data_IF_778734093639
#
_entry.id   IF_778734093639
#
_cell.length_a   1.000
_cell.length_b   1.000
_cell.length_c   1.000
_cell.angle_alpha   90.00
_cell.angle_beta   90.00
_cell.angle_gamma   90.00
#
_symmetry.space_group_name_H-M   'P 1'
#
loop_
_entity.id
_entity.type
_entity.pdbx_description
1 polymer ?
#
# COMPACT_ATOMS: atom_id res chain seq x y z
N UNK A 1 -56.60 -18.75 17.97
CA UNK A 1 -56.44 -18.85 16.47
C UNK A 1 -55.19 -17.64 15.84
N UNK A 2 -53.87 -18.24 16.38
CA UNK A 2 -53.12 -17.97 16.38
C UNK A 2 -51.76 -17.81 16.15
N UNK A 3 -51.72 -18.88 14.83
CA UNK A 3 -50.48 -20.08 14.23
C UNK A 3 -49.66 -19.58 13.11
N UNK A 4 -50.36 -18.28 12.25
CA UNK A 4 -50.84 -18.28 11.00
C UNK A 4 -48.97 -16.76 10.41
N UNK A 5 -48.36 -16.00 11.95
CA UNK A 5 -48.11 -15.16 11.50
C UNK A 5 -46.37 -15.32 11.74
N UNK A 6 -45.76 -16.34 12.41
CA UNK A 6 -44.51 -16.52 12.49
C UNK A 6 -43.89 -17.60 10.89
N UNK A 7 -44.82 -17.65 10.06
CA UNK A 7 -44.13 -18.09 8.53
C UNK A 7 -44.04 -17.02 7.83
N UNK A 8 -44.51 -16.11 7.40
CA UNK A 8 -44.24 -14.93 6.60
C UNK A 8 -43.46 -14.12 6.79
N UNK A 9 -43.21 -14.02 7.85
CA UNK A 9 -42.20 -13.10 8.62
C UNK A 9 -40.20 -13.71 8.37
N UNK A 10 -40.66 -15.12 8.83
CA UNK A 10 -39.54 -16.37 8.38
C UNK A 10 -39.20 -16.17 6.87
N UNK A 11 -40.03 -16.15 6.14
CA UNK A 11 -39.81 -16.20 4.82
C UNK A 11 -39.22 -15.16 3.76
N UNK A 12 -39.54 -13.81 4.50
CA UNK A 12 -38.77 -12.99 4.22
C UNK A 12 -37.54 -12.33 4.55
N UNK A 13 -36.99 -12.69 5.72
CA UNK A 13 -36.31 -12.43 6.14
C UNK A 13 -34.91 -13.45 6.03
N UNK A 14 -35.56 -14.67 5.02
CA UNK A 14 -34.91 -15.58 4.61
C UNK A 14 -34.81 -15.70 3.20
N UNK A 15 -35.27 -14.58 2.14
CA UNK A 15 -35.78 -14.48 1.18
C UNK A 15 -34.59 -13.29 1.18
N UNK A 16 -34.57 -12.37 1.67
CA UNK A 16 -34.12 -11.37 2.15
C UNK A 16 -31.97 -11.42 2.03
N UNK A 17 -32.16 -12.84 3.04
CA UNK A 17 -30.59 -13.07 3.55
C UNK A 17 -30.46 -13.60 2.33
N UNK A 18 -31.16 -14.71 1.43
CA UNK A 18 -30.50 -15.27 0.29
C UNK A 18 -30.00 -14.37 -0.57
N UNK A 19 -31.23 -12.98 -1.34
CA UNK A 19 -30.75 -12.10 -2.06
C UNK A 19 -29.72 -11.37 -1.75
N UNK A 20 -29.28 -10.97 -0.27
CA UNK A 20 -27.50 -10.21 -0.26
C UNK A 20 -27.02 -11.36 -0.51
N UNK A 21 -26.98 -12.54 0.12
CA UNK A 21 -25.80 -13.66 -0.38
C UNK A 21 -25.13 -13.83 -1.84
N UNK A 22 -26.52 -13.89 -2.58
CA UNK A 22 -25.79 -14.05 -3.88
C UNK A 22 -25.47 -12.88 -4.38
N UNK A 23 -26.09 -11.22 -4.06
CA UNK A 23 -25.44 -10.29 -4.68
C UNK A 23 -24.19 -9.83 -3.88
N UNK A 24 -23.37 -10.58 -2.94
CA UNK A 24 -21.97 -10.79 -1.86
C UNK A 24 -21.36 -11.29 -2.73
N UNK A 25 -21.76 -13.21 -3.51
CA UNK A 25 -21.01 -13.47 -4.24
C UNK A 25 -20.70 -12.66 -5.49
N UNK A 26 -22.02 -12.43 -6.41
CA UNK A 26 -21.50 -11.95 -7.56
C UNK A 26 -20.42 -10.53 -7.06
N UNK A 27 -20.62 -9.68 -5.99
CA UNK A 27 -19.64 -8.08 -5.87
C UNK A 27 -17.94 -9.48 -5.52
N UNK A 28 -18.10 -10.03 -4.81
CA UNK A 28 -16.85 -11.41 -4.98
C UNK A 28 -16.10 -11.75 -6.04
N UNK A 29 -16.61 -12.05 -6.68
CA UNK A 29 -16.58 -12.80 -8.23
C UNK A 29 -15.79 -11.50 -8.95
N UNK A 30 -17.04 -10.34 -8.58
CA UNK A 30 -15.98 -9.57 -9.62
C UNK A 30 -15.23 -8.76 -8.86
N UNK A 31 -14.82 -8.52 -7.61
CA UNK A 31 -13.25 -8.26 -7.09
C UNK A 31 -12.41 -9.19 -7.20
N UNK A 32 -12.70 -10.35 -7.44
CA UNK A 32 -11.53 -11.12 -8.19
C UNK A 32 -11.19 -11.06 -9.52
N UNK A 33 -11.91 -10.94 -10.33
CA UNK A 33 -11.74 -10.64 -11.90
C UNK A 33 -10.82 -9.52 -11.86
N UNK A 34 -11.57 -8.37 -11.14
CA UNK A 34 -10.27 -7.09 -10.42
C UNK A 34 -8.89 -7.15 -10.52
N UNK A 35 -8.76 -8.31 -9.09
CA UNK A 35 -7.34 -8.52 -8.93
C UNK A 35 -6.41 -9.13 -9.97
N UNK A 36 -7.52 -9.82 -10.82
CA UNK A 36 -6.50 -10.77 -11.40
C UNK A 36 -5.75 -10.28 -12.64
N UNK A 37 -7.22 -8.75 -13.30
CA UNK A 37 -6.52 -8.29 -13.82
C UNK A 37 -5.57 -6.95 -13.58
N UNK A 38 -4.97 -6.99 -12.53
CA UNK A 38 -4.14 -5.71 -12.09
C UNK A 38 -3.21 -6.68 -11.69
N UNK A 39 -3.35 -8.34 -11.97
CA UNK A 39 -1.84 -8.88 -11.80
C UNK A 39 -1.50 -9.32 -13.53
N UNK A 40 -2.46 -9.14 -14.47
CA UNK A 40 -2.16 -8.91 -15.78
C UNK A 40 -1.28 -8.45 -16.23
N UNK A 41 -1.87 -6.97 -15.76
CA UNK A 41 -0.90 -5.90 -16.59
C UNK A 41 0.47 -5.52 -15.96
N UNK A 42 1.11 -6.71 -16.31
CA UNK A 42 2.69 -6.24 -15.84
C UNK A 42 3.39 -6.91 -17.14
N UNK A 43 2.49 -7.19 -18.50
CA UNK A 43 3.21 -7.64 -19.58
C UNK A 43 2.50 -7.14 -20.69
N UNK A 44 2.99 -5.43 -20.71
CA UNK A 44 2.77 -4.70 -21.72
C UNK A 44 4.00 -3.12 -21.61
N UNK A 45 4.94 -3.70 -21.78
CA UNK A 45 5.76 -2.64 -22.02
C UNK A 45 5.93 -2.21 -23.49
N UNK A 46 6.15 -0.68 -23.71
CA UNK A 46 6.02 0.49 -24.99
C UNK A 46 4.35 0.34 -25.32
N UNK A 47 4.07 1.72 -25.09
CA UNK A 47 3.04 2.29 -25.77
C UNK A 47 3.53 4.07 -25.16
N UNK A 48 4.15 5.07 -25.39
CA UNK A 48 4.52 6.23 -24.93
C UNK A 48 3.03 7.32 -25.53
N UNK A 49 2.34 7.69 -25.13
CA UNK A 49 1.91 8.94 -24.93
C UNK A 49 0.74 9.48 -23.79
N UNK A 50 1.36 10.76 -23.49
CA UNK A 50 0.60 11.35 -22.36
C UNK A 50 -0.48 11.28 -21.15
N UNK A 51 -0.85 11.53 -19.91
CA UNK A 51 -1.76 11.37 -18.94
C UNK A 51 -2.28 12.60 -19.93
N UNK A 52 -3.49 13.03 -20.46
CA UNK A 52 -4.54 13.78 -20.57
C UNK A 52 -6.05 13.52 -20.30
N UNK A 53 -6.60 14.54 -19.80
CA UNK A 53 -7.83 14.21 -19.89
C UNK A 53 -8.29 13.36 -18.66
N UNK A 54 -8.76 13.89 -17.37
CA UNK A 54 -10.21 13.06 -16.64
C UNK A 54 -11.02 12.55 -17.69
N UNK A 55 -11.17 11.12 -17.36
CA UNK A 55 -12.53 10.85 -17.52
C UNK A 55 -13.94 10.68 -17.23
N UNK A 56 -14.72 11.53 -17.15
CA UNK A 56 -15.82 11.29 -16.34
C UNK A 56 -17.02 10.64 -16.81
N UNK A 57 -16.68 9.54 -16.91
CA UNK A 57 -17.58 8.39 -17.16
C UNK A 57 -17.61 7.17 -16.85
N UNK A 58 -17.55 6.58 -15.51
CA UNK A 58 -17.66 5.22 -15.69
C UNK A 58 -17.44 5.50 -13.85
N UNK A 59 -17.81 4.75 -13.19
CA UNK A 59 -18.24 4.52 -12.07
C UNK A 59 -17.10 2.93 -11.70
N UNK A 60 -16.09 3.23 -11.91
CA UNK A 60 -15.71 2.34 -11.63
C UNK A 60 -15.87 1.76 -9.70
N UNK A 61 -16.44 1.35 -9.49
CA UNK A 61 -15.95 0.97 -8.02
C UNK A 61 -14.82 0.55 -7.53
N UNK A 62 -14.62 1.56 -6.63
CA UNK A 62 -12.64 1.03 -6.50
C UNK A 62 -12.87 -0.51 -5.33
N UNK A 63 -11.85 -1.14 -5.84
CA UNK A 63 -11.73 -2.68 -5.24
C UNK A 63 -11.83 -2.03 -3.45
N UNK A 64 -11.24 -1.21 -3.06
CA UNK A 64 -11.59 -1.05 -1.32
C UNK A 64 -13.33 -0.73 -0.67
N UNK A 65 -13.56 0.51 -1.95
CA UNK A 65 -15.42 0.49 -1.71
C UNK A 65 -16.45 -0.68 -1.71
N UNK A 66 -15.90 -1.97 -2.85
CA UNK A 66 -16.50 -3.05 -3.30
C UNK A 66 -16.31 -3.61 -2.05
N UNK A 67 -14.72 -4.25 -1.56
CA UNK A 67 -14.55 -4.87 -0.16
C UNK A 67 -15.61 -4.55 1.13
N UNK A 68 -15.70 -3.02 1.30
CA UNK A 68 -16.45 -2.64 1.99
C UNK A 68 -18.01 -2.73 2.19
N UNK A 69 -18.36 -2.80 1.08
CA UNK A 69 -19.57 -3.26 0.60
C UNK A 69 -19.89 -4.86 1.01
N UNK A 70 -18.57 -5.65 0.61
CA UNK A 70 -19.26 -7.02 0.68
C UNK A 70 -19.02 -7.64 2.38
N UNK A 71 -18.57 -6.74 3.02
CA UNK A 71 -18.11 -6.60 4.34
C UNK A 71 -19.06 -6.31 5.43
N UNK A 72 -19.57 -5.55 5.08
CA UNK A 72 -21.17 -4.65 5.19
C UNK A 72 -22.20 -5.59 4.84
N UNK A 73 -22.21 -6.36 3.75
CA UNK A 73 -23.42 -6.80 3.80
C UNK A 73 -23.62 -8.55 4.54
N UNK A 74 -21.78 -8.86 4.12
CA UNK A 74 -21.78 -10.14 5.03
C UNK A 74 -22.45 -10.62 6.41
N UNK A 75 -21.81 -9.01 7.39
CA UNK A 75 -22.37 -8.81 8.53
C UNK A 75 -23.90 -8.43 8.91
N UNK A 76 -24.43 -8.14 7.79
CA UNK A 76 -25.78 -7.71 7.83
C UNK A 76 -26.53 -9.32 7.30
N UNK A 77 -25.97 -10.28 6.50
CA UNK A 77 -26.38 -11.81 6.52
C UNK A 77 -26.49 -12.42 7.83
N UNK A 78 -25.14 -12.49 8.66
CA UNK A 78 -25.47 -12.68 9.87
C UNK A 78 -26.01 -12.05 11.20
N UNK A 79 -26.82 -10.78 10.99
CA UNK A 79 -27.56 -10.31 11.96
C UNK A 79 -29.25 -10.79 11.44
N UNK A 80 -29.81 -11.23 9.92
CA UNK A 80 -30.32 -12.04 9.75
C UNK A 80 -30.95 -13.92 10.11
N UNK A 81 -29.47 -13.95 10.09
CA UNK A 81 -29.07 -15.45 10.23
C UNK A 81 -29.78 -15.37 12.10
N UNK A 82 -29.18 -14.79 12.74
CA UNK A 82 -29.56 -14.64 14.14
C UNK A 82 -30.64 -14.36 14.30
N UNK A 83 -31.82 -13.42 13.62
CA UNK A 83 -32.79 -13.02 14.13
C UNK A 83 -34.12 -13.93 13.22
N UNK A 84 -33.64 -14.98 12.41
CA UNK A 84 -34.13 -16.21 11.93
C UNK A 84 -33.96 -17.00 13.15
N UNK A 85 -33.01 -17.49 13.37
CA UNK A 85 -32.51 -18.33 14.51
C UNK A 85 -33.34 -18.34 15.64
N UNK A 86 -33.39 -17.42 16.23
CA UNK A 86 -34.15 -16.41 17.25
C UNK A 86 -36.01 -16.96 16.94
N UNK A 87 -36.35 -16.63 15.69
CA UNK A 87 -37.95 -17.01 15.03
C UNK A 87 -38.20 -18.18 15.44
N UNK A 88 -37.12 -19.17 14.31
CA UNK A 88 -37.32 -20.60 14.25
C UNK A 88 -37.25 -21.51 15.79
N UNK A 89 -36.73 -20.75 17.11
CA UNK A 89 -36.46 -21.35 18.29
C UNK A 89 -38.10 -20.91 18.81
N UNK A 90 -38.56 -19.91 18.32
CA UNK A 90 -40.40 -19.20 18.75
C UNK A 90 -41.20 -20.15 17.98
N UNK A 91 -41.02 -21.04 17.38
CA UNK A 91 -41.96 -21.98 16.73
C UNK A 91 -42.22 -23.19 17.70
N UNK A 92 -43.23 -23.26 17.72
CA UNK A 92 -43.86 -24.47 18.93
C UNK A 92 -43.91 -26.14 17.93
N UNK A 93 -44.32 -25.79 17.06
CA UNK A 93 -44.14 -27.30 15.54
C UNK A 93 -42.58 -27.62 15.63
N UNK A 94 -42.89 -28.55 16.09
CA UNK A 94 -40.80 -28.98 15.75
C UNK A 94 -40.32 -29.21 14.87
N UNK A 95 -41.45 -30.32 13.73
CA UNK A 95 -41.05 -30.18 12.64
C UNK A 95 -40.38 -28.89 11.40
N UNK A 96 -41.45 -28.20 11.64
CA UNK A 96 -41.14 -26.67 11.17
C UNK A 96 -40.01 -25.87 11.87
N UNK A 97 -39.82 -26.47 12.81
CA UNK A 97 -38.38 -25.59 13.66
C UNK A 97 -37.05 -26.90 13.25
N UNK A 98 -37.30 -27.71 13.45
CA UNK A 98 -36.11 -28.20 12.46
C UNK A 98 -36.10 -27.88 11.55
N UNK A 99 -36.60 -27.73 10.38
CA UNK A 99 -36.46 -27.28 8.70
C UNK A 99 -36.11 -26.08 8.63
N UNK A 100 -36.67 -24.74 9.23
CA UNK A 100 -36.26 -23.43 9.55
C UNK A 100 -34.66 -23.26 10.16
N UNK A 101 -34.32 -24.23 11.10
CA UNK A 101 -32.87 -24.33 11.87
C UNK A 101 -31.94 -25.25 10.46
N UNK A 102 -32.07 -26.02 9.80
CA UNK A 102 -31.65 -26.11 8.77
C UNK A 102 -31.45 -25.35 7.52
N UNK A 103 -32.40 -24.65 7.21
CA UNK A 103 -32.17 -23.41 6.41
C UNK A 103 -31.49 -22.30 6.57
N UNK A 104 -31.41 -22.00 8.67
CA UNK A 104 -30.51 -21.00 8.73
C UNK A 104 -28.78 -21.61 8.87
N UNK A 105 -28.83 -22.59 9.18
CA UNK A 105 -27.33 -22.84 9.54
C UNK A 105 -27.21 -22.62 7.80
N UNK A 106 -27.59 -23.30 6.97
CA UNK A 106 -27.01 -23.31 5.66
C UNK A 106 -26.82 -21.87 5.06
N UNK A 107 -27.85 -21.16 5.03
CA UNK A 107 -27.09 -19.37 4.93
C UNK A 107 -26.18 -18.78 5.69
N UNK A 108 -26.30 -19.05 7.30
CA UNK A 108 -25.30 -19.17 7.96
C UNK A 108 -23.71 -19.68 7.78
N UNK A 109 -23.15 -21.11 7.06
CA UNK A 109 -22.60 -21.65 6.74
C UNK A 109 -21.89 -20.91 5.16
N UNK A 110 -23.04 -20.67 4.28
CA UNK A 110 -22.64 -19.87 2.77
C UNK A 110 -21.92 -18.66 3.53
N UNK A 111 -22.89 -17.95 4.50
CA UNK A 111 -22.25 -16.51 4.93
C UNK A 111 -20.70 -16.95 5.44
N UNK A 112 -20.17 -17.74 6.45
CA UNK A 112 -18.78 -17.52 6.86
C UNK A 112 -17.82 -17.75 5.71
N UNK A 113 -18.52 -18.96 4.69
CA UNK A 113 -17.70 -19.15 3.56
C UNK A 113 -17.51 -17.79 2.67
N UNK A 114 -18.07 -17.21 2.54
CA UNK A 114 -18.05 -15.88 1.99
C UNK A 114 -17.39 -14.94 2.53
N UNK A 115 -16.95 -14.92 3.60
CA UNK A 115 -16.13 -14.46 5.05
C UNK A 115 -14.87 -14.51 4.79
N UNK A 116 -14.95 -15.94 4.73
CA UNK A 116 -13.32 -16.61 5.08
C UNK A 116 -12.84 -16.45 3.65
N UNK A 117 -13.58 -16.19 2.40
CA UNK A 117 -13.16 -15.69 0.42
C UNK A 117 -12.62 -14.46 1.49
N UNK A 118 -13.78 -13.45 1.68
CA UNK A 118 -12.98 -12.24 1.71
C UNK A 118 -11.93 -11.66 2.61
N UNK A 119 -11.54 -12.33 3.56
CA UNK A 119 -10.72 -12.03 4.62
C UNK A 119 -8.93 -12.57 3.91
N UNK A 120 -9.29 -14.20 3.48
CA UNK A 120 -8.39 -14.19 2.47
C UNK A 120 -7.85 -13.29 1.00
N UNK A 121 -8.85 -12.55 0.67
CA UNK A 121 -8.07 -11.59 -0.38
C UNK A 121 -7.73 -10.55 0.38
N UNK A 122 -8.42 -9.89 1.88
CA UNK A 122 -7.90 -8.74 2.05
C UNK A 122 -6.26 -9.14 2.74
N UNK A 123 -6.31 -10.43 3.31
CA UNK A 123 -4.55 -10.50 3.38
C UNK A 123 -3.61 -10.88 2.52
N UNK A 124 -4.66 -11.02 1.45
CA UNK A 124 -3.17 -11.34 -0.17
C UNK A 124 -3.31 -9.86 -0.52
N UNK A 125 -4.08 -8.75 -0.18
CA UNK A 125 -4.20 -7.55 -0.96
C UNK A 125 -2.92 -6.57 0.07
N UNK A 126 -3.09 -7.14 1.64
CA UNK A 126 -2.31 -6.47 2.38
C UNK A 126 -0.77 -6.64 2.32
N UNK A 127 -0.90 -8.33 2.07
CA UNK A 127 0.72 -8.76 2.01
C UNK A 127 1.16 -7.85 0.68
N UNK A 128 0.68 -7.77 -0.56
CA UNK A 128 0.99 -7.13 -1.49
C UNK A 128 1.37 -5.48 -0.86
N UNK A 129 0.54 -4.75 -0.30
CA UNK A 129 0.87 -3.36 -0.07
C UNK A 129 1.94 -3.47 0.84
N UNK A 130 2.05 -3.99 1.85
CA UNK A 130 3.56 -4.12 3.01
C UNK A 130 4.41 -4.55 1.78
N UNK A 131 4.82 -5.41 0.76
CA UNK A 131 6.13 -6.06 0.34
C UNK A 131 6.41 -5.07 -0.61
N UNK A 132 5.29 -4.08 -0.92
CA UNK A 132 5.63 -2.98 -2.06
C UNK A 132 6.14 -1.62 -1.07
N UNK A 133 5.54 -1.35 0.19
CA UNK A 133 5.74 -0.64 1.20
C UNK A 133 7.59 -1.14 1.59
N UNK A 134 7.61 -2.40 1.45
CA UNK A 134 9.51 -2.29 2.11
C UNK A 134 10.26 -2.13 1.34
N UNK A 135 10.18 -2.64 -0.48
CA UNK A 135 10.26 -2.30 -1.38
C UNK A 135 10.75 -0.71 -1.88
N UNK A 136 10.09 0.19 -1.39
CA UNK A 136 9.71 1.76 -1.49
C UNK A 136 10.85 2.52 -0.61
N UNK A 137 10.53 1.46 0.81
CA UNK A 137 11.51 2.28 1.41
C UNK A 137 13.00 1.90 1.34
N UNK A 138 13.43 0.55 0.62
CA UNK A 138 14.37 0.19 0.34
C UNK A 138 15.29 0.77 -1.16
N UNK A 139 14.06 1.32 -1.58
CA UNK A 139 14.58 1.97 -2.91
C UNK A 139 14.57 3.67 -2.58
N UNK A 140 14.23 3.98 -1.73
CA UNK A 140 14.14 5.17 -0.93
C UNK A 140 15.60 5.80 -0.37
N UNK A 141 15.98 4.95 0.58
CA UNK A 141 17.19 4.69 0.80
C UNK A 141 18.32 5.03 0.22
N UNK A 142 18.66 3.80 -0.92
CA UNK A 142 19.39 3.49 -1.89
C UNK A 142 19.20 4.73 -3.28
N UNK A 143 18.55 5.44 -3.25
CA UNK A 143 18.16 6.54 -4.38
C UNK A 143 18.67 8.03 -3.46
N UNK A 144 18.31 7.88 -2.27
CA UNK A 144 19.29 8.62 -1.62
C UNK A 144 20.70 8.65 -1.92
N UNK A 145 21.19 7.76 -1.46
CA UNK A 145 22.37 7.50 -1.04
C UNK A 145 23.32 7.75 -2.58
N UNK A 146 22.93 7.39 -3.60
CA UNK A 146 23.08 7.55 -5.15
C UNK A 146 23.12 9.34 -5.33
N UNK A 147 22.34 10.25 -5.15
CA UNK A 147 21.94 11.32 -5.41
C UNK A 147 23.17 12.25 -4.51
N UNK A 148 23.17 11.72 -3.07
CA UNK A 148 24.16 12.51 -2.43
C UNK A 148 25.53 11.99 -2.80
N UNK A 149 26.02 10.34 -3.23
CA UNK A 149 27.45 10.25 -3.86
C UNK A 149 27.49 11.17 -5.22
N UNK A 150 26.37 11.28 -6.08
CA UNK A 150 26.54 12.12 -7.49
C UNK A 150 26.98 13.76 -6.80
N UNK A 151 26.41 13.97 -5.90
CA UNK A 151 26.34 15.40 -5.65
C UNK A 151 28.35 15.44 -5.31
N UNK A 152 27.82 14.62 -4.23
CA UNK A 152 29.52 14.91 -3.62
C UNK A 152 30.53 14.88 -4.55
N UNK A 153 30.37 13.85 -5.28
CA UNK A 153 31.21 13.45 -6.61
C UNK A 153 31.39 14.95 -7.75
N UNK A 154 30.59 15.39 -8.17
CA UNK A 154 30.50 16.36 -8.99
C UNK A 154 30.90 17.45 -8.24
N UNK A 155 30.49 18.37 -7.10
CA UNK A 155 30.64 19.24 -6.25
C UNK A 155 32.63 19.06 -5.52
N UNK A 156 32.33 18.03 -5.11
CA UNK A 156 33.84 17.38 -3.92
C UNK A 156 35.01 17.75 -4.98
N UNK A 157 34.85 16.59 -5.78
CA UNK A 157 36.20 15.94 -6.85
C UNK A 157 36.37 18.03 -7.75
N UNK A 158 35.48 18.42 -8.35
CA UNK A 158 35.64 19.50 -8.93
C UNK A 158 36.17 20.35 -8.20
N UNK A 159 35.99 21.11 -6.57
CA UNK A 159 36.38 22.13 -5.98
C UNK A 159 37.78 21.85 -5.51
N UNK A 160 38.26 20.25 -5.12
CA UNK A 160 39.34 20.06 -4.61
C UNK A 160 40.31 19.79 -5.95
N UNK A 161 40.13 19.41 -7.24
CA UNK A 161 40.93 19.38 -8.42
C UNK A 161 41.57 20.94 -8.71
N UNK A 162 40.06 21.28 -8.53
CA UNK A 162 40.42 23.26 -9.13
C UNK A 162 41.37 23.52 -7.70
N UNK A 163 41.04 23.28 -7.22
CA UNK A 163 42.18 23.89 -5.79
C UNK A 163 43.52 22.88 -5.59
N UNK A 164 43.43 21.59 -6.05
CA UNK A 164 44.94 21.13 -6.67
C UNK A 164 45.87 21.48 -7.46
N UNK A 165 44.96 22.38 -8.36
CA UNK A 165 45.89 22.78 -9.77
C UNK A 165 45.93 24.17 -9.47
N UNK A 166 45.45 25.03 -8.49
CA UNK A 166 45.44 26.77 -8.42
C UNK A 166 46.43 26.88 -7.27
N UNK A 167 46.61 25.87 -6.49
CA UNK A 167 48.00 25.82 -5.52
C UNK A 167 49.38 25.95 -5.71
N UNK A 168 49.83 25.31 -6.93
CA UNK A 168 50.75 24.72 -7.68
C UNK A 168 51.87 26.43 -7.84
N UNK A 169 51.23 27.53 -7.80
CA UNK A 169 51.79 28.39 -8.29
C UNK A 169 52.39 29.87 -7.05
N UNK A 170 51.32 29.39 -6.28
CA UNK A 170 51.59 30.45 -4.79
C UNK A 170 52.17 29.35 -4.03
N UNK A 171 52.64 28.27 -3.94
CA UNK A 171 53.59 27.68 -3.09
C UNK A 171 55.14 27.82 -3.84
N UNK A 172 55.31 27.60 -4.37
CA UNK A 172 56.20 28.02 -5.22
C UNK A 172 56.78 29.38 -5.00
N UNK A 173 56.00 30.16 -5.07
CA UNK A 173 56.16 31.57 -5.03
C UNK A 173 56.81 32.00 -3.28
N UNK A 174 55.70 31.58 -2.71
CA UNK A 174 55.69 31.49 -1.12
C UNK A 174 57.25 30.88 -0.51
N UNK A 175 57.67 29.74 -1.22
CA UNK A 175 59.21 28.80 -0.56
C UNK A 175 60.20 30.13 -1.33
N UNK A 176 60.09 30.81 -2.42
CA UNK A 176 61.15 31.39 -2.77
C UNK A 176 61.03 33.05 -2.27
N UNK A 177 60.32 33.38 -1.71
CA UNK A 177 60.25 34.47 -1.24
C UNK A 177 60.71 34.31 0.16
N UNK A 178 60.38 32.90 0.69
CA UNK A 178 60.99 33.16 2.10
C UNK A 178 62.35 32.30 2.35
N UNK A 179 62.82 31.93 1.32
CA UNK A 179 64.30 31.65 0.89
C UNK A 179 65.08 33.64 0.92
N UNK A 180 64.42 34.38 -0.20
CA UNK A 180 65.37 35.69 0.17
C UNK A 180 65.01 36.44 1.14
N UNK A 181 63.97 36.21 2.15
CA UNK A 181 64.07 36.94 3.71
C UNK A 181 64.82 36.40 4.38
N UNK A 182 64.64 34.92 4.39
CA UNK A 182 65.82 34.85 5.66
C UNK A 182 67.48 34.62 5.00
N UNK A 183 67.75 34.46 4.01
CA UNK A 183 69.24 35.37 3.70
C UNK A 183 69.41 36.83 4.08
N UNK A 184 68.48 37.67 3.64
CA UNK A 184 68.48 39.18 4.55
C UNK A 184 68.51 38.97 5.93
N UNK A 185 67.66 38.26 6.76
CA UNK A 185 67.46 38.20 7.71
C UNK A 185 68.69 38.24 8.26
N UNK A 186 69.22 37.04 8.13
CA UNK A 186 70.74 36.24 8.44
C UNK A 186 71.99 37.60 8.28
N UNK A 187 72.15 37.85 7.09
CA UNK A 187 72.86 38.88 6.44
C UNK A 187 72.65 40.24 7.71
N UNK A 188 71.60 40.69 8.06
CA UNK A 188 71.50 42.07 8.96
C UNK A 188 71.57 41.67 10.51
N UNK A 189 71.30 40.21 10.97
CA UNK A 189 71.67 39.65 12.29
C UNK A 189 73.26 39.75 12.64
N UNK A 190 73.61 39.15 11.64
CA UNK A 190 75.27 39.03 11.52
C UNK A 190 75.75 40.38 11.68
N UNK A 191 75.32 41.40 10.46
CA UNK A 191 75.51 42.74 10.75
C UNK A 191 75.61 43.30 11.91
N UNK A 192 74.46 43.34 12.26
CA UNK A 192 73.97 43.54 14.08
C UNK A 192 74.82 43.24 14.64
N UNK A 193 75.51 41.84 14.72
CA UNK A 193 76.37 41.39 15.79
C UNK A 193 77.90 41.81 15.72
N UNK A 194 78.14 41.69 14.59
CA UNK A 194 79.64 42.66 13.95
C UNK A 194 79.64 44.14 14.56
N UNK A 195 78.57 45.31 14.69
CA UNK A 195 78.87 46.04 14.86
C UNK A 195 78.43 46.99 15.57
#
# INVERSE_FOLDING_TARGET
MEAAAGGGTLSELYQNARRLLLRTRDALEKLERLDSSSFSSSSSSYSSSLPSSVSPAGVGLDPADLSFSIKRDVTQIQSLCAEMDRLSRSIGAKGQRDLWKRKVEQVAAEADSLRESLDKHALRQQKKVQEAKERADLLGRARAQRKALDVLNTVGLSNSVLKLIERRHHVDKWIAYAGMVITVVVMYMFWRWTH
#
